data_IF_825738665588
#
_entry.id   IF_825738665588
#
_cell.length_a   1.000
_cell.length_b   1.000
_cell.length_c   1.000
_cell.angle_alpha   90.00
_cell.angle_beta   90.00
_cell.angle_gamma   90.00
#
_symmetry.space_group_name_H-M   'P 1'
#
loop_
_entity.id
_entity.type
_entity.pdbx_description
1 polymer ?
#
# COMPACT_ATOMS: atom_id res chain seq x y z
N UNK A 1 11.39 -0.54 9.13
CA UNK A 1 10.45 -0.49 7.64
C UNK A 1 9.33 -0.21 8.25
N UNK A 2 8.72 0.76 7.65
CA UNK A 2 7.19 0.94 7.47
C UNK A 2 6.37 0.92 5.64
N UNK A 3 5.24 0.99 6.00
CA UNK A 3 4.69 1.29 4.93
C UNK A 3 3.42 2.13 4.57
N UNK A 4 3.27 2.92 4.11
CA UNK A 4 2.44 4.06 4.09
C UNK A 4 1.69 4.84 3.05
N UNK A 5 0.32 4.50 3.30
CA UNK A 5 -0.29 4.84 1.70
C UNK A 5 -1.01 6.47 1.99
N UNK A 6 -0.71 6.77 0.64
CA UNK A 6 -0.68 8.30 0.39
C UNK A 6 -1.91 8.18 -0.95
N UNK A 7 -2.93 9.50 -0.53
CA UNK A 7 -3.98 9.75 -1.40
C UNK A 7 -3.34 10.64 -2.71
N UNK A 8 -3.88 10.49 -3.38
CA UNK A 8 -3.58 12.01 -4.87
C UNK A 8 -2.62 13.00 -4.23
N UNK A 9 -2.54 13.62 -2.80
CA UNK A 9 -2.76 14.82 -2.50
C UNK A 9 -1.23 14.56 -1.87
N UNK A 10 -0.86 13.64 -1.71
CA UNK A 10 0.16 13.02 -0.99
C UNK A 10 0.40 13.09 0.57
N UNK A 11 -1.18 13.14 1.08
CA UNK A 11 -1.59 12.73 2.54
C UNK A 11 -1.79 11.43 2.91
N UNK A 12 -1.25 11.46 3.72
CA UNK A 12 -0.59 9.82 4.46
C UNK A 12 -2.34 9.22 5.41
N UNK A 13 -3.17 8.44 4.60
CA UNK A 13 -4.30 7.99 5.09
C UNK A 13 -4.04 6.71 5.95
N UNK A 14 -3.01 5.86 5.60
CA UNK A 14 -3.03 4.59 6.30
C UNK A 14 -1.44 4.26 5.95
N UNK A 15 -1.02 3.96 7.68
CA UNK A 15 0.62 3.29 8.45
C UNK A 15 0.57 2.30 8.89
N UNK A 16 1.44 1.38 8.55
CA UNK A 16 1.67 0.27 8.85
C UNK A 16 2.97 -0.32 8.96
N UNK A 17 3.21 -1.45 10.01
CA UNK A 17 4.22 -1.90 9.54
C UNK A 17 4.09 -3.74 8.95
N UNK A 18 5.03 -3.87 7.75
CA UNK A 18 4.87 -5.28 6.96
C UNK A 18 5.14 -6.35 8.57
N UNK A 19 4.95 -7.49 8.49
CA UNK A 19 4.98 -8.83 8.81
C UNK A 19 6.56 -8.99 8.35
N UNK A 20 7.49 -9.17 8.47
CA UNK A 20 8.90 -9.90 7.87
C UNK A 20 8.30 -11.81 7.82
N UNK A 21 8.06 -11.85 7.04
CA UNK A 21 8.60 -13.44 6.65
C UNK A 21 10.00 -13.52 6.46
N UNK A 22 10.72 -14.45 6.98
CA UNK A 22 12.39 -14.22 6.66
C UNK A 22 12.92 -15.07 5.81
N UNK A 23 12.07 -14.92 4.23
CA UNK A 23 12.77 -15.07 3.38
C UNK A 23 12.94 -14.76 1.56
N UNK A 24 13.31 -13.54 1.98
CA UNK A 24 12.92 -11.98 1.13
C UNK A 24 11.53 -11.46 1.15
N UNK A 25 11.35 -10.20 0.44
CA UNK A 25 10.14 -9.30 -0.25
C UNK A 25 9.38 -10.61 -0.64
N UNK A 26 8.94 -11.61 -0.37
CA UNK A 26 7.70 -11.62 -0.78
C UNK A 26 6.59 -11.05 -0.44
N UNK A 27 5.52 -10.60 -1.52
CA UNK A 27 4.25 -9.93 -1.36
C UNK A 27 3.50 -9.80 -0.07
N UNK A 28 3.77 -9.56 1.18
CA UNK A 28 3.07 -9.61 2.27
C UNK A 28 1.79 -9.10 2.07
N UNK A 29 1.14 -10.23 2.69
CA UNK A 29 -0.86 -10.10 2.41
C UNK A 29 -1.23 -8.81 2.68
N UNK A 30 -0.93 -7.85 2.61
CA UNK A 30 -1.41 -6.09 3.54
C UNK A 30 -3.26 -5.89 2.92
N UNK A 31 -4.04 -6.50 4.02
CA UNK A 31 -5.18 -6.38 4.09
C UNK A 31 -5.36 -4.55 4.43
N UNK A 32 -5.26 -3.93 3.74
CA UNK A 32 -5.94 -2.62 3.20
C UNK A 32 -7.03 -2.50 2.43
N UNK A 33 -8.20 -2.24 3.48
CA UNK A 33 -9.07 -1.91 3.21
C UNK A 33 -9.29 -0.56 2.06
N UNK A 34 -9.77 -0.59 1.38
CA UNK A 34 -9.65 0.44 0.17
C UNK A 34 -11.08 1.00 0.19
N UNK A 35 -11.59 2.02 1.02
CA UNK A 35 -12.76 2.58 1.29
C UNK A 35 -13.50 3.57 -0.16
N UNK A 36 -12.68 3.63 -0.65
CA UNK A 36 -13.51 3.92 -1.97
C UNK A 36 -12.20 3.49 -3.64
N UNK A 37 -12.98 3.38 -4.69
CA UNK A 37 -12.43 3.61 -5.72
C UNK A 37 -11.24 4.64 -6.20
N UNK A 38 -9.77 4.86 -6.32
CA UNK A 38 -8.90 5.87 -6.65
C UNK A 38 -7.58 5.18 -7.09
N UNK A 39 -6.79 5.96 -7.45
CA UNK A 39 -5.54 6.27 -6.92
C UNK A 39 -4.49 6.21 -5.94
N UNK A 40 -3.79 5.62 -5.33
CA UNK A 40 -2.96 5.96 -4.31
C UNK A 40 -1.93 5.94 -4.35
N UNK A 41 -0.51 6.42 -3.46
CA UNK A 41 0.64 5.65 -3.92
C UNK A 41 0.75 4.71 -2.27
N UNK A 42 1.58 3.89 -2.72
CA UNK A 42 2.52 2.95 -1.63
C UNK A 42 3.85 3.49 -1.06
N UNK A 43 3.99 4.13 -0.31
CA UNK A 43 5.73 4.40 -0.02
C UNK A 43 6.17 3.38 0.87
N UNK A 44 7.02 2.83 0.77
CA UNK A 44 7.45 1.66 1.74
C UNK A 44 9.03 1.80 1.74
N UNK A 45 9.23 2.30 3.29
CA UNK A 45 10.60 2.70 3.78
C UNK A 45 11.61 1.80 4.48
N UNK A 46 12.77 1.08 4.05
CA UNK A 46 13.59 0.28 4.84
C UNK A 46 14.82 1.23 4.84
N UNK A 47 15.38 1.66 6.20
CA UNK A 47 16.12 2.45 6.31
C UNK A 47 15.81 3.64 6.00
N UNK A 48 17.18 4.01 5.47
CA UNK A 48 17.09 5.43 4.37
C UNK A 48 16.48 5.20 2.82
N UNK A 49 16.60 3.91 2.44
CA UNK A 49 15.55 3.83 1.05
C UNK A 49 14.42 3.47 0.91
N UNK A 50 13.89 4.61 0.37
CA UNK A 50 12.00 4.91 -0.28
C UNK A 50 11.78 4.09 -1.56
N UNK A 51 10.79 3.61 -1.72
CA UNK A 51 10.28 2.42 -2.92
C UNK A 51 9.04 3.33 -2.87
N UNK A 52 8.57 3.41 -3.75
CA UNK A 52 7.24 3.98 -4.22
C UNK A 52 6.43 3.37 -5.43
N UNK A 53 5.19 2.98 -5.22
CA UNK A 53 4.48 2.33 -6.11
C UNK A 53 3.19 2.87 -6.06
N UNK A 54 3.00 3.37 -7.47
CA UNK A 54 1.61 3.71 -8.04
C UNK A 54 -0.01 2.31 -7.74
N UNK A 55 -1.03 2.34 -7.10
CA UNK A 55 -2.00 1.50 -7.20
C UNK A 55 -2.94 2.13 -7.72
N UNK A 56 -4.19 1.29 -8.32
CA UNK A 56 -5.12 1.79 -8.94
C UNK A 56 -6.06 0.68 -8.31
N UNK A 57 -6.83 1.20 -7.91
CA UNK A 57 -8.41 0.29 -7.24
C UNK A 57 -9.15 0.76 -8.14
N UNK A 58 -10.45 -0.19 -8.49
CA UNK A 58 -11.04 -0.05 -9.17
C UNK A 58 -11.75 -1.02 -9.22
N UNK A 59 -13.45 -0.65 -8.76
CA UNK A 59 -14.38 -1.94 -8.48
C UNK A 59 -14.69 -2.82 -9.68
N UNK A 60 -14.17 -3.71 -9.26
CA UNK A 60 -14.78 -4.55 -10.93
C UNK A 60 -15.81 -4.63 -11.72
N UNK A 61 -16.92 -3.74 -10.80
CA UNK A 61 -18.10 -3.81 -10.96
C UNK A 61 -19.21 -5.29 -11.39
N UNK A 62 -18.53 -6.56 -10.59
CA UNK A 62 -19.37 -7.52 -10.75
C UNK A 62 -20.35 -7.96 -9.51
N UNK A 63 -21.49 -7.38 -9.64
CA UNK A 63 -22.33 -7.58 -8.87
C UNK A 63 -22.81 -9.04 -8.67
N UNK A 64 -22.94 -9.43 -7.72
CA UNK A 64 -23.40 -11.17 -7.37
C UNK A 64 -24.78 -10.70 -7.36
#
# INVERSE_FOLDING_TARGET
MYVEMLDLTGRSINKFEPVYLKSGFNESNFNVEFYANGVYLLRIIIDDDVIEKKLIIQDSGKNN
#
